data_IF_237997781882
#
_entry.id   IF_237997781882
#
_cell.length_a   1.000
_cell.length_b   1.000
_cell.length_c   1.000
_cell.angle_alpha   90.00
_cell.angle_beta   90.00
_cell.angle_gamma   90.00
#
_symmetry.space_group_name_H-M   'P 1'
#
loop_
_entity.id
_entity.type
_entity.pdbx_description
1 polymer ?
#
# COMPACT_ATOMS: atom_id res chain seq x y z
N UNK A 1 -28.55 -0.03 39.31
CA UNK A 1 -27.44 -0.46 38.38
C UNK A 1 -28.13 -0.38 37.09
N UNK A 2 -28.17 0.64 36.51
CA UNK A 2 -27.31 1.62 34.99
C UNK A 2 -27.32 2.73 35.46
N UNK A 3 -26.46 3.64 36.27
CA UNK A 3 -26.40 5.36 36.48
C UNK A 3 -27.17 5.96 34.22
N UNK A 4 -27.98 6.64 34.83
CA UNK A 4 -27.83 7.72 33.48
C UNK A 4 -26.91 8.40 33.66
N UNK A 5 -25.81 8.67 32.91
CA UNK A 5 -25.04 9.56 33.19
C UNK A 5 -25.74 10.65 31.93
N UNK A 6 -26.30 12.04 32.29
CA UNK A 6 -26.81 13.19 31.62
C UNK A 6 -25.44 13.97 31.54
N UNK A 7 -25.57 13.99 30.34
CA UNK A 7 -24.31 15.06 29.88
C UNK A 7 -25.47 16.14 29.57
N UNK A 8 -25.48 17.25 30.27
CA UNK A 8 -26.22 18.51 30.19
C UNK A 8 -25.51 19.46 29.54
N UNK A 9 -25.41 19.35 28.04
CA UNK A 9 -25.19 21.10 26.99
C UNK A 9 -25.21 20.14 25.80
N UNK A 10 -26.12 20.88 25.12
CA UNK A 10 -26.19 20.89 23.88
C UNK A 10 -25.72 22.40 23.56
N UNK A 11 -24.54 22.19 22.95
CA UNK A 11 -23.86 23.51 22.22
C UNK A 11 -23.88 23.60 21.05
N UNK A 12 -24.77 23.55 20.62
CA UNK A 12 -24.56 24.48 18.86
C UNK A 12 -23.31 25.28 18.79
N UNK A 13 -21.90 24.47 18.87
CA UNK A 13 -20.88 25.20 18.21
C UNK A 13 -21.01 25.39 16.67
N UNK A 14 -21.90 26.29 15.96
CA UNK A 14 -22.36 26.59 15.06
C UNK A 14 -21.12 27.32 14.39
N UNK A 15 -19.80 26.75 14.08
CA UNK A 15 -19.56 26.61 13.16
C UNK A 15 -19.66 25.53 12.05
N UNK A 16 -20.59 26.14 10.87
CA UNK A 16 -20.86 25.67 9.94
C UNK A 16 -19.73 24.97 9.10
N UNK A 17 -19.33 24.20 9.45
CA UNK A 17 -18.38 23.26 9.31
C UNK A 17 -18.62 22.21 8.29
N UNK A 18 -18.13 22.57 6.97
CA UNK A 18 -17.86 21.62 6.01
C UNK A 18 -18.19 20.10 5.80
N UNK A 19 -19.44 19.41 5.59
CA UNK A 19 -19.04 18.15 5.77
C UNK A 19 -18.72 17.28 4.03
N UNK A 20 -18.36 16.58 4.44
CA UNK A 20 -17.53 16.20 2.65
C UNK A 20 -17.85 14.51 2.66
N UNK A 21 -18.96 14.15 1.50
CA UNK A 21 -18.70 13.26 1.33
C UNK A 21 -18.01 12.37 0.09
N UNK A 22 -16.89 11.47 0.71
CA UNK A 22 -16.14 11.02 -0.27
C UNK A 22 -16.48 9.62 -0.70
N UNK A 23 -16.60 9.33 -2.29
CA UNK A 23 -16.91 8.15 -2.69
C UNK A 23 -16.02 7.59 -3.62
N UNK A 24 -15.34 6.83 -3.76
CA UNK A 24 -14.50 6.15 -4.50
C UNK A 24 -14.71 4.71 -4.91
N UNK A 25 -14.23 4.75 -5.93
CA UNK A 25 -14.52 3.41 -6.90
C UNK A 25 -14.92 3.83 -8.54
N UNK A 26 -15.14 2.91 -9.25
CA UNK A 26 -15.77 2.67 -10.37
C UNK A 26 -17.24 3.73 -10.32
N UNK A 27 -16.98 4.51 -11.47
CA UNK A 27 -18.64 4.96 -12.24
C UNK A 27 -19.17 3.96 -13.16
N UNK A 28 -20.70 3.75 -12.76
CA UNK A 28 -21.21 2.62 -13.32
C UNK A 28 -22.67 4.00 -13.88
N UNK A 29 -22.97 3.68 -15.16
CA UNK A 29 -24.42 4.78 -15.82
C UNK A 29 -24.95 3.94 -15.01
N UNK A 30 -25.66 3.53 -14.48
CA UNK A 30 -26.73 3.36 -13.25
C UNK A 30 -27.02 3.72 -11.72
N UNK A 31 -25.87 4.03 -11.23
CA UNK A 31 -26.27 4.61 -10.17
C UNK A 31 -25.90 6.32 -10.20
N UNK A 32 -25.05 6.64 -11.15
CA UNK A 32 -24.48 7.67 -11.47
C UNK A 32 -26.06 8.59 -11.97
N UNK A 33 -26.82 8.14 -12.64
CA UNK A 33 -27.75 8.65 -13.19
C UNK A 33 -28.61 8.95 -11.95
N UNK A 34 -28.97 8.15 -11.11
CA UNK A 34 -29.73 7.84 -9.93
C UNK A 34 -29.68 8.80 -9.23
N UNK A 35 -28.11 9.32 -9.08
CA UNK A 35 -27.40 10.96 -8.16
C UNK A 35 -27.96 12.18 -8.94
N UNK A 36 -28.44 12.19 -10.39
CA UNK A 36 -28.37 13.53 -11.22
C UNK A 36 -29.44 14.26 -10.20
N UNK A 37 -29.91 14.40 -9.33
CA UNK A 37 -31.26 15.25 -8.84
C UNK A 37 -30.43 15.72 -7.41
N UNK A 38 -29.25 14.54 -7.02
CA UNK A 38 -28.67 15.52 -5.81
C UNK A 38 -27.16 15.78 -6.36
N UNK A 39 -26.74 16.04 -7.40
CA UNK A 39 -25.86 16.74 -8.20
C UNK A 39 -26.36 18.00 -8.52
N UNK A 40 -27.29 18.44 -8.79
CA UNK A 40 -27.77 19.41 -9.71
C UNK A 40 -27.82 20.79 -8.28
N UNK A 41 -28.52 21.60 -8.88
CA UNK A 41 -28.29 23.12 -7.55
C UNK A 41 -29.45 22.44 -6.63
N UNK A 42 -30.13 21.51 -6.84
CA UNK A 42 -31.80 21.20 -6.20
C UNK A 42 -31.05 20.56 -4.78
N UNK A 43 -29.79 19.80 -4.93
CA UNK A 43 -29.60 18.56 -4.03
C UNK A 43 -30.57 18.08 -3.08
N UNK A 44 -31.15 17.72 -3.49
CA UNK A 44 -32.21 16.52 -3.03
C UNK A 44 -31.86 14.71 -4.06
N UNK A 45 -31.70 13.99 -2.74
CA UNK A 45 -31.63 12.48 -2.99
C UNK A 45 -32.74 12.11 -2.73
N UNK A 46 -33.20 11.55 -3.96
CA UNK A 46 -34.25 10.74 -4.43
C UNK A 46 -33.73 8.88 -4.18
N UNK A 47 -35.35 8.59 -3.10
CA UNK A 47 -34.88 7.10 -2.74
C UNK A 47 -36.08 6.26 -3.23
N UNK A 48 -35.79 4.91 -3.95
CA UNK A 48 -36.40 4.54 -4.66
C UNK A 48 -37.81 4.02 -3.78
N UNK A 49 -37.28 4.25 -2.40
CA UNK A 49 -38.60 4.16 -1.14
C UNK A 49 -39.84 5.40 -1.60
N UNK A 50 -39.53 6.18 -2.34
CA UNK A 50 -40.15 7.37 -2.39
C UNK A 50 -40.11 8.69 -2.16
N UNK A 51 -39.20 8.31 -0.10
CA UNK A 51 -38.42 9.14 0.50
C UNK A 51 -37.62 10.03 0.06
N UNK A 52 -37.84 11.35 -0.22
CA UNK A 52 -36.51 13.14 -0.53
C UNK A 52 -36.38 13.39 0.19
N UNK A 53 -34.41 13.46 0.59
CA UNK A 53 -33.26 13.51 1.33
C UNK A 53 -32.92 14.68 0.77
N UNK A 54 -32.97 16.25 1.41
CA UNK A 54 -32.39 17.22 1.23
C UNK A 54 -31.18 17.62 1.48
N UNK A 55 -30.04 17.74 0.93
CA UNK A 55 -28.76 17.79 1.44
C UNK A 55 -28.51 19.32 1.99
N UNK A 56 -27.75 19.25 2.64
CA UNK A 56 -27.57 20.49 3.39
C UNK A 56 -26.50 21.26 2.59
N UNK A 57 -26.66 22.85 2.53
CA UNK A 57 -25.65 23.46 1.60
C UNK A 57 -24.23 23.75 2.04
N UNK A 58 -24.20 23.06 3.36
CA UNK A 58 -22.70 22.62 3.71
C UNK A 58 -22.13 21.07 3.82
N UNK A 59 -22.61 20.44 2.53
CA UNK A 59 -22.39 19.03 2.57
C UNK A 59 -21.89 18.89 0.99
N UNK A 60 -20.78 18.85 0.82
CA UNK A 60 -19.94 18.60 -0.36
C UNK A 60 -19.39 17.02 -0.68
N UNK A 61 -19.84 17.14 -2.18
CA UNK A 61 -19.77 15.17 -2.31
C UNK A 61 -18.22 15.59 -3.35
N UNK A 62 -17.68 14.41 -3.47
CA UNK A 62 -16.48 14.25 -4.09
C UNK A 62 -16.60 12.83 -4.57
N UNK A 63 -15.70 12.41 -5.76
CA UNK A 63 -15.57 11.15 -6.33
C UNK A 63 -14.47 10.94 -7.09
N UNK A 64 -14.05 9.92 -6.16
CA UNK A 64 -12.66 9.39 -6.94
C UNK A 64 -12.72 8.47 -8.04
N UNK A 65 -12.46 8.57 -8.99
CA UNK A 65 -12.80 7.52 -10.09
C UNK A 65 -11.68 7.05 -11.06
N UNK A 66 -11.76 6.30 -11.54
CA UNK A 66 -10.23 6.14 -12.71
C UNK A 66 -11.00 6.33 -14.41
N UNK A 67 -12.23 6.28 -14.19
CA UNK A 67 -12.45 6.54 -15.98
C UNK A 67 -13.85 7.43 -15.48
N UNK A 68 -14.15 7.94 -16.74
CA UNK A 68 -16.14 8.71 -16.70
C UNK A 68 -16.55 8.07 -17.81
N UNK A 69 -15.79 6.87 -18.49
CA UNK A 69 -16.72 6.28 -20.00
C UNK A 69 -17.87 5.90 -19.81
N UNK A 70 -18.08 5.58 -18.53
CA UNK A 70 -19.50 4.81 -18.25
C UNK A 70 -20.79 6.37 -18.38
N UNK A 71 -20.16 7.54 -18.04
CA UNK A 71 -20.85 8.51 -17.25
C UNK A 71 -21.30 9.58 -18.85
N UNK A 72 -22.82 10.06 -18.88
CA UNK A 72 -23.42 11.04 -19.46
C UNK A 72 -22.56 12.24 -19.75
N UNK A 73 -22.22 12.80 -20.81
CA UNK A 73 -21.53 14.49 -20.83
C UNK A 73 -22.58 15.29 -19.95
N UNK A 74 -23.91 15.09 -20.50
CA UNK A 74 -25.38 15.98 -19.16
C UNK A 74 -24.75 15.42 -17.59
N UNK A 75 -24.38 14.76 -17.47
CA UNK A 75 -24.19 14.31 -16.06
C UNK A 75 -22.28 14.70 -15.39
N UNK A 76 -21.71 14.80 -16.21
CA UNK A 76 -20.24 15.67 -15.97
C UNK A 76 -20.21 17.24 -15.87
N UNK A 77 -21.17 17.39 -16.84
CA UNK A 77 -21.04 18.93 -16.63
C UNK A 77 -22.04 19.86 -15.54
N UNK A 78 -22.30 18.91 -14.81
CA UNK A 78 -23.03 19.54 -13.03
C UNK A 78 -22.13 19.22 -12.09
N UNK A 79 -21.28 18.69 -12.86
CA UNK A 79 -19.67 18.40 -11.15
C UNK A 79 -18.76 19.09 -11.85
N UNK A 80 -17.59 20.08 -10.81
CA UNK A 80 -16.67 20.14 -11.39
C UNK A 80 -15.81 19.10 -11.24
N UNK A 81 -14.86 19.10 -12.33
CA UNK A 81 -13.73 17.79 -12.70
C UNK A 81 -12.14 18.23 -12.69
N UNK A 82 -11.56 17.69 -11.97
CA UNK A 82 -10.01 17.79 -11.83
C UNK A 82 -9.55 16.33 -12.21
N UNK A 83 -8.49 16.76 -13.16
CA UNK A 83 -7.61 15.81 -13.84
C UNK A 83 -6.63 16.03 -13.14
N UNK A 84 -6.21 14.17 -12.80
CA UNK A 84 -5.09 14.10 -12.00
C UNK A 84 -4.13 13.39 -12.85
N UNK A 85 -2.80 14.00 -13.18
CA UNK A 85 -1.92 12.62 -14.21
C UNK A 85 -1.30 11.97 -13.34
N UNK A 86 -0.99 10.84 -13.93
CA UNK A 86 -0.46 9.60 -12.98
C UNK A 86 1.64 10.29 -12.91
N UNK A 87 1.62 10.93 -13.81
CA UNK A 87 3.12 11.54 -13.68
C UNK A 87 3.26 12.41 -12.96
N UNK A 88 2.40 13.32 -12.76
CA UNK A 88 2.39 14.41 -11.95
C UNK A 88 2.63 13.96 -10.09
N UNK A 89 1.66 12.86 -10.22
CA UNK A 89 2.12 12.01 -8.65
C UNK A 89 2.98 11.18 -8.74
N UNK A 90 4.71 11.39 -9.10
CA UNK A 90 5.50 10.70 -9.26
C UNK A 90 5.87 9.49 -8.02
N UNK A 91 6.91 8.06 -8.55
CA UNK A 91 6.94 7.77 -7.24
C UNK A 91 8.09 7.98 -6.07
N UNK A 92 8.84 9.73 -6.32
CA UNK A 92 9.70 10.31 -5.32
C UNK A 92 8.60 10.62 -4.34
N UNK A 93 7.80 10.90 -4.71
CA UNK A 93 6.84 11.53 -3.30
C UNK A 93 6.43 10.60 -1.98
N UNK A 94 6.27 9.56 -3.18
CA UNK A 94 6.39 8.39 -1.87
C UNK A 94 7.09 7.84 -1.28
N UNK A 95 8.66 8.01 -2.03
CA UNK A 95 9.81 7.51 -1.22
C UNK A 95 10.02 8.93 -0.25
N UNK A 96 10.27 9.97 -0.73
CA UNK A 96 10.08 11.20 0.48
C UNK A 96 8.92 11.17 1.50
N UNK A 97 8.06 10.76 1.45
CA UNK A 97 6.91 10.53 2.37
C UNK A 97 7.20 9.35 3.30
N UNK A 98 7.59 8.08 2.68
CA UNK A 98 7.87 6.80 3.38
C UNK A 98 9.19 7.53 4.53
N UNK A 99 10.37 8.07 3.76
CA UNK A 99 11.47 8.26 4.58
C UNK A 99 11.42 9.61 5.55
N UNK A 100 10.39 10.16 5.92
CA UNK A 100 9.86 11.43 6.59
C UNK A 100 8.91 10.42 7.95
N UNK A 101 8.34 9.10 7.49
CA UNK A 101 8.06 8.68 8.60
C UNK A 101 8.74 7.42 9.26
N UNK A 102 10.02 7.53 8.62
CA UNK A 102 10.79 6.69 9.37
C UNK A 102 11.43 7.42 11.12
N UNK A 103 11.91 5.94 11.68
CA UNK A 103 12.03 6.31 13.20
C UNK A 103 13.08 7.16 13.81
N UNK A 104 13.46 8.01 14.46
CA UNK A 104 14.34 8.64 14.48
C UNK A 104 16.00 8.37 14.51
N UNK A 105 16.12 6.89 14.94
CA UNK A 105 17.05 6.38 14.58
C UNK A 105 17.61 6.16 13.14
N UNK A 106 17.09 6.24 12.42
CA UNK A 106 17.10 5.78 10.66
C UNK A 106 16.90 7.03 10.02
N UNK A 107 16.53 8.61 10.35
CA UNK A 107 16.69 9.69 9.97
C UNK A 107 18.08 10.28 9.17
N UNK A 108 18.80 10.21 10.13
CA UNK A 108 20.39 10.42 9.41
C UNK A 108 20.57 9.40 8.12
N UNK A 109 20.05 8.03 7.54
CA UNK A 109 20.42 7.67 7.10
C UNK A 109 19.38 7.87 5.70
N UNK A 110 18.88 8.43 5.96
CA UNK A 110 16.95 8.82 5.35
C UNK A 110 17.72 9.49 3.51
N UNK A 111 18.63 10.49 3.56
CA UNK A 111 18.99 11.39 2.50
C UNK A 111 20.37 9.65 1.72
N UNK A 112 20.40 9.18 2.20
CA UNK A 112 21.64 8.44 1.64
C UNK A 112 20.71 6.83 1.03
N UNK A 113 19.62 6.78 1.27
CA UNK A 113 18.64 5.77 1.29
C UNK A 113 17.73 6.67 0.01
N UNK A 114 17.46 8.04 0.22
CA UNK A 114 16.84 8.47 -0.83
C UNK A 114 17.73 8.73 -2.41
N UNK A 115 19.06 8.93 -1.82
CA UNK A 115 20.12 9.15 -3.47
C UNK A 115 19.81 7.23 -3.79
N UNK A 116 20.54 6.62 -2.86
CA UNK A 116 20.50 5.37 -3.49
C UNK A 116 19.50 4.68 -4.55
N UNK A 117 17.88 5.28 -3.61
CA UNK A 117 16.41 4.37 -4.40
C UNK A 117 16.36 5.19 -6.04
N UNK A 118 16.97 6.97 -5.67
CA UNK A 118 17.41 7.61 -6.74
C UNK A 118 17.71 7.16 -8.02
N UNK A 119 18.86 6.45 -7.76
CA UNK A 119 20.18 6.49 -8.75
C UNK A 119 19.64 5.05 -9.56
N UNK A 120 19.08 4.05 -8.58
CA UNK A 120 18.79 2.58 -8.88
C UNK A 120 17.81 2.57 -9.69
N UNK A 121 16.19 3.27 -9.11
CA UNK A 121 14.90 2.76 -9.93
C UNK A 121 14.96 3.33 -11.00
N UNK A 122 15.50 4.37 -11.25
CA UNK A 122 15.18 4.75 -13.31
C UNK A 122 15.65 3.71 -13.33
N UNK A 123 17.03 3.35 -13.55
CA UNK A 123 17.77 2.43 -14.14
C UNK A 123 16.62 0.88 -14.77
N UNK A 124 16.41 0.24 -13.71
CA UNK A 124 15.46 -0.38 -13.28
C UNK A 124 13.86 -0.51 -13.75
N UNK A 125 13.20 1.09 -13.51
CA UNK A 125 12.43 0.88 -14.92
C UNK A 125 12.43 1.37 -15.93
N UNK A 126 13.57 1.54 -16.64
CA UNK A 126 13.85 1.47 -18.06
C UNK A 126 13.89 0.46 -18.34
N UNK A 127 15.24 -0.85 -17.42
CA UNK A 127 14.71 -1.86 -17.94
C UNK A 127 13.56 -2.69 -17.92
N UNK A 128 12.73 -2.63 -16.61
CA UNK A 128 11.54 -3.23 -16.78
C UNK A 128 10.59 -2.87 -18.02
N UNK A 129 10.68 -1.57 -18.43
CA UNK A 129 9.49 -1.12 -19.31
C UNK A 129 9.87 -1.78 -20.78
N UNK A 130 11.32 -1.60 -21.06
CA UNK A 130 11.72 -1.91 -22.28
C UNK A 130 12.01 -3.78 -22.58
N UNK A 131 12.21 -4.43 -21.71
CA UNK A 131 12.93 -5.78 -21.62
C UNK A 131 12.04 -6.62 -20.95
N UNK A 132 10.86 -6.45 -20.23
CA UNK A 132 10.38 -7.19 -19.38
C UNK A 132 8.54 -7.21 -19.92
N UNK A 133 8.00 -8.39 -20.53
CA UNK A 133 6.85 -8.54 -21.06
C UNK A 133 5.89 -8.34 -19.30
N UNK A 134 5.13 -7.87 -19.31
CA UNK A 134 4.49 -7.96 -18.10
C UNK A 134 2.87 -8.38 -18.49
N UNK A 135 2.57 -9.36 -17.72
CA UNK A 135 0.95 -10.29 -18.35
C UNK A 135 0.10 -9.42 -17.69
N UNK A 136 0.21 -8.30 -16.92
CA UNK A 136 -0.82 -7.19 -16.31
C UNK A 136 -0.32 -6.07 -16.17
N UNK A 137 -0.95 -4.83 -16.62
CA UNK A 137 -1.02 -3.71 -15.99
C UNK A 137 -0.37 -3.43 -14.98
N UNK A 138 1.18 -3.03 -14.73
CA UNK A 138 1.40 -2.49 -13.15
C UNK A 138 1.93 -0.91 -13.36
N UNK A 139 1.37 -0.11 -12.81
CA UNK A 139 1.86 1.26 -12.44
C UNK A 139 3.31 1.03 -11.67
N UNK A 140 4.34 2.10 -12.30
CA UNK A 140 5.32 2.19 -11.36
C UNK A 140 5.47 2.51 -9.90
N UNK A 141 4.30 3.34 -9.85
CA UNK A 141 4.25 3.54 -8.23
C UNK A 141 3.37 2.69 -7.70
N UNK A 142 3.22 1.80 -7.50
CA UNK A 142 2.88 0.30 -7.29
C UNK A 142 3.86 -0.62 -6.89
N UNK A 143 4.95 -0.51 -8.42
CA UNK A 143 6.32 -0.93 -7.56
C UNK A 143 6.77 -0.53 -6.75
N UNK A 144 7.25 0.90 -6.36
CA UNK A 144 7.44 1.26 -5.61
C UNK A 144 6.88 1.16 -4.61
N UNK A 145 5.83 1.15 -3.72
CA UNK A 145 5.31 0.81 -3.01
C UNK A 145 5.31 -0.67 -2.23
N UNK A 146 5.47 -1.19 -3.34
CA UNK A 146 5.62 -2.78 -2.64
C UNK A 146 7.43 -3.13 -2.54
N UNK A 147 7.53 -2.47 -3.11
CA UNK A 147 8.88 -2.45 -2.39
C UNK A 147 9.50 -1.66 -1.24
N UNK A 148 8.87 -0.67 -0.71
CA UNK A 148 8.81 0.27 0.63
C UNK A 148 8.20 -0.60 1.42
N UNK A 149 7.04 -1.65 1.17
CA UNK A 149 6.27 -2.35 2.10
C UNK A 149 7.71 -3.30 2.62
N UNK A 150 8.46 -4.03 1.72
CA UNK A 150 9.17 -4.82 1.80
C UNK A 150 10.49 -4.32 2.31
N UNK A 151 10.82 -3.59 2.12
CA UNK A 151 12.10 -2.81 2.91
C UNK A 151 11.60 -2.33 4.30
N UNK A 152 10.28 -2.37 4.73
CA UNK A 152 9.96 -2.04 5.89
C UNK A 152 9.83 -2.93 6.46
N UNK A 153 9.00 -4.32 6.00
CA UNK A 153 9.39 -5.37 6.96
C UNK A 153 10.40 -6.03 7.28
N UNK A 154 11.37 -5.76 6.11
CA UNK A 154 13.15 -6.25 6.17
C UNK A 154 13.43 -5.59 7.44
N UNK A 155 13.28 -4.01 7.73
CA UNK A 155 13.77 -3.07 8.57
C UNK A 155 13.17 -3.86 10.24
N UNK A 156 11.92 -3.71 9.92
CA UNK A 156 10.86 -4.43 10.95
C UNK A 156 11.98 -5.51 11.74
N UNK A 157 12.24 -6.48 11.09
CA UNK A 157 12.73 -8.04 11.32
C UNK A 157 14.32 -7.86 11.88
N UNK A 158 14.54 -7.00 11.22
CA UNK A 158 16.52 -6.67 12.20
C UNK A 158 16.27 -5.54 13.41
N UNK A 159 15.27 -4.69 13.14
CA UNK A 159 15.33 -3.48 13.94
C UNK A 159 13.87 -3.50 14.72
N UNK A 160 13.12 -4.20 15.69
CA UNK A 160 12.00 -4.05 16.29
C UNK A 160 11.92 -2.57 16.73
N UNK A 161 11.14 -1.80 15.49
CA UNK A 161 10.52 -0.28 15.45
C UNK A 161 9.10 0.19 15.82
N UNK A 162 9.21 -0.64 16.63
CA UNK A 162 7.73 -0.35 17.69
C UNK A 162 7.67 1.31 17.96
N UNK A 163 6.90 2.07 18.16
CA UNK A 163 6.30 2.74 18.68
C UNK A 163 6.31 3.05 19.86
N UNK A 164 5.74 2.09 20.49
CA UNK A 164 5.91 1.97 22.12
C UNK A 164 7.38 1.76 22.57
N UNK A 165 7.71 1.07 21.92
CA UNK A 165 9.04 1.39 22.60
C UNK A 165 10.01 2.21 22.62
N UNK A 166 9.98 2.76 23.88
CA UNK A 166 11.04 4.02 24.06
C UNK A 166 12.35 3.23 23.89
N UNK A 167 13.18 4.40 23.56
CA UNK A 167 14.33 3.95 22.36
C UNK A 167 14.92 3.24 23.66
N UNK A 168 15.42 1.79 23.72
CA UNK A 168 15.71 0.50 23.87
C UNK A 168 17.42 1.38 23.58
N UNK A 169 18.18 1.58 23.79
CA UNK A 169 19.40 1.70 23.65
C UNK A 169 20.25 0.54 23.31
N UNK A 170 20.33 0.39 21.70
CA UNK A 170 21.32 -0.93 21.29
C UNK A 170 22.79 -0.82 22.54
N UNK A 171 22.62 -1.26 23.08
CA UNK A 171 23.87 -2.25 24.01
C UNK A 171 24.57 -3.01 23.16
N UNK A 172 25.92 -2.10 22.44
CA UNK A 172 26.87 -2.55 21.41
C UNK A 172 27.12 -3.93 22.48
N UNK A 173 26.54 -5.12 22.27
CA UNK A 173 27.32 -6.45 22.73
C UNK A 173 28.75 -6.06 22.01
N UNK A 174 30.01 -6.02 22.39
CA UNK A 174 31.25 -6.32 21.58
C UNK A 174 31.64 -7.35 21.69
N UNK A 175 30.56 -8.29 20.64
CA UNK A 175 31.19 -9.88 20.13
C UNK A 175 32.99 -9.69 20.35
N UNK A 176 33.57 -10.12 21.64
CA UNK A 176 34.71 -10.50 21.74
C UNK A 176 34.57 -11.73 20.97
N UNK A 177 35.84 -11.74 19.74
CA UNK A 177 35.86 -12.90 18.46
C UNK A 177 36.72 -13.70 19.77
N UNK A 178 36.16 -14.75 20.06
CA UNK A 178 37.11 -15.90 20.56
C UNK A 178 37.40 -16.88 19.02
N UNK A 179 38.46 -16.61 18.83
CA UNK A 179 38.97 -17.53 17.35
C UNK A 179 38.68 -18.99 18.09
N UNK A 180 37.94 -19.74 17.15
CA UNK A 180 37.23 -20.84 16.85
C UNK A 180 38.35 -21.53 15.49
N UNK A 181 39.48 -22.66 15.96
CA UNK A 181 39.95 -22.93 14.78
C UNK A 181 39.17 -23.44 13.52
N UNK A 182 39.10 -23.11 12.59
CA UNK A 182 38.93 -23.86 11.20
C UNK A 182 39.31 -25.27 11.25
N UNK A 183 39.30 -26.22 11.92
CA UNK A 183 39.71 -27.60 11.84
C UNK A 183 39.20 -28.08 9.85
N UNK A 184 39.99 -27.91 8.99
CA UNK A 184 40.35 -28.32 7.51
C UNK A 184 39.89 -29.88 7.97
N UNK A 185 38.78 -30.41 7.77
CA UNK A 185 38.36 -31.84 7.47
C UNK A 185 37.36 -32.07 7.87
N UNK A 186 37.04 -33.08 6.27
CA UNK A 186 35.51 -33.62 6.17
C UNK A 186 34.60 -33.17 5.45
N UNK A 187 34.85 -32.52 4.24
CA UNK A 187 34.28 -32.26 2.91
C UNK A 187 34.75 -33.26 1.88
N UNK A 188 35.34 -33.99 1.82
CA UNK A 188 36.08 -34.94 0.93
C UNK A 188 35.09 -36.30 0.53
N UNK A 189 34.46 -36.81 1.30
CA UNK A 189 34.07 -38.11 1.11
C UNK A 189 32.51 -38.50 1.01
N UNK A 190 31.74 -36.78 0.83
CA UNK A 190 30.37 -37.33 0.20
C UNK A 190 30.33 -37.44 -1.32
N UNK A 191 31.49 -36.75 -2.22
CA UNK A 191 31.64 -36.85 -3.90
C UNK A 191 31.86 -38.16 -4.20
N UNK A 192 32.07 -39.44 -3.31
CA UNK A 192 32.71 -40.48 -4.12
C UNK A 192 31.57 -41.43 -3.77
N UNK A 193 30.41 -41.40 -3.37
CA UNK A 193 29.33 -42.08 -3.43
C UNK A 193 27.75 -41.94 -3.97
N UNK A 194 27.81 -40.72 -5.16
CA UNK A 194 27.11 -40.19 -6.12
C UNK A 194 27.47 -41.03 -7.45
N UNK A 195 28.45 -41.70 -7.86
CA UNK A 195 28.97 -42.64 -8.78
C UNK A 195 28.82 -44.00 -9.23
N UNK A 196 28.43 -44.46 -8.16
CA UNK A 196 28.00 -45.99 -7.82
C UNK A 196 26.50 -46.47 -8.24
N UNK A 197 25.66 -46.18 -8.61
CA UNK A 197 24.48 -46.37 -8.55
C UNK A 197 24.17 -46.56 -10.07
N UNK A 198 23.50 -47.69 -10.68
CA UNK A 198 23.15 -48.23 -11.95
C UNK A 198 22.08 -47.01 -12.32
N UNK A 199 22.24 -46.77 -13.60
CA UNK A 199 21.15 -46.09 -15.01
C UNK A 199 19.90 -47.43 -14.53
N UNK A 200 18.94 -47.18 -14.34
CA UNK A 200 17.69 -47.90 -14.55
C UNK A 200 16.40 -47.59 -13.40
N UNK A 201 16.98 -46.66 -12.40
CA UNK A 201 15.63 -46.39 -11.85
C UNK A 201 14.66 -45.10 -11.32
N UNK A 202 14.49 -44.19 -12.75
CA UNK A 202 14.01 -42.83 -12.93
C UNK A 202 12.43 -43.02 -12.57
N UNK A 203 12.04 -43.95 -11.72
CA UNK A 203 10.51 -43.84 -11.99
C UNK A 203 10.02 -43.67 -10.36
N UNK A 204 10.52 -44.09 -9.38
CA UNK A 204 10.35 -43.93 -7.88
C UNK A 204 10.04 -42.31 -7.54
N UNK A 205 9.95 -40.97 -8.07
CA UNK A 205 10.04 -39.61 -7.38
C UNK A 205 8.66 -38.87 -7.57
N UNK A 206 7.84 -39.99 -8.54
CA UNK A 206 6.38 -39.06 -8.69
C UNK A 206 5.36 -39.67 -7.85
N UNK A 207 5.32 -40.12 -6.73
CA UNK A 207 4.40 -40.60 -5.74
C UNK A 207 4.50 -40.17 -4.29
N UNK A 208 5.05 -38.84 -3.90
CA UNK A 208 5.00 -38.22 -2.67
C UNK A 208 4.34 -37.10 -2.73
N UNK A 209 2.83 -37.44 -2.87
CA UNK A 209 2.16 -36.81 -2.10
C UNK A 209 1.56 -36.43 -0.73
N UNK A 210 1.40 -35.21 -0.22
CA UNK A 210 1.04 -35.31 0.96
C UNK A 210 -0.21 -36.07 1.14
N UNK A 211 0.32 -36.31 2.86
CA UNK A 211 -0.73 -35.38 3.94
C UNK A 211 -0.09 -35.57 5.44
N UNK A 212 -1.09 -34.61 5.86
CA UNK A 212 -1.69 -34.70 7.15
C UNK A 212 -0.87 -35.13 8.96
N UNK A 213 -0.63 -33.91 9.62
CA UNK A 213 -1.29 -33.82 10.62
C UNK A 213 -1.00 -32.66 11.17
#
# INVERSE_FOLDING_TARGET
>A
MLQQRNNPKGKSCKTRSVQWILLDGPVDAVWIENLNTVLDDNKKLCLNSGEIIKLTPVTTMMFEVEDLSAASPATVSRCGMVFLEQQDIGWRVLLSSWCERLPDRLKDQAALLQELMDSCLDAVFEMVSRKVSKPVPVSVNWLVLNLLHLLWALLQAELPLDPSTKDVAVKEKEAKVEAVPVSLGDGAQALHDLESLPRGSLRALQSKSLPGV
#
